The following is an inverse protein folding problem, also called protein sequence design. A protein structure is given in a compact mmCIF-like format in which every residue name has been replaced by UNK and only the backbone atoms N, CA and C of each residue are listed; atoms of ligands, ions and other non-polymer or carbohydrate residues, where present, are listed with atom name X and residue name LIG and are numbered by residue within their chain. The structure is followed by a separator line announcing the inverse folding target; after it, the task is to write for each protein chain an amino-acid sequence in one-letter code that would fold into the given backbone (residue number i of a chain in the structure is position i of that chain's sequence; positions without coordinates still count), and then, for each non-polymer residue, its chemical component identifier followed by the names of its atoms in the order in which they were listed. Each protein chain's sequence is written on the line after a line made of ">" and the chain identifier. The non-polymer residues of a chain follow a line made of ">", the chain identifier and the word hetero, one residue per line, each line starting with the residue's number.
data_IF_594382270574
#
_entry.id   IF_594382270574
#
_cell.length_a   1.000
_cell.length_b   1.000
_cell.length_c   1.000
_cell.angle_alpha   90.00
_cell.angle_beta   90.00
_cell.angle_gamma   90.00
#
_symmetry.space_group_name_H-M   'P 1'
#
loop_
_entity.id
_entity.type
_entity.pdbx_description
1 polymer ?
#
# COMPACT_ATOMS: atom_id res chain seq x y z
N UNK A 1 -7.85 -25.75 25.66
CA UNK A 1 -7.46 -23.91 26.12
C UNK A 1 -6.53 -23.65 25.86
N UNK A 2 -6.30 -22.62 25.34
CA UNK A 2 -5.09 -21.56 25.04
C UNK A 2 -4.40 -21.48 26.21
N UNK A 3 -3.49 -21.28 26.89
CA UNK A 3 -2.37 -20.44 28.08
C UNK A 3 -3.67 -19.28 28.47
N UNK A 4 -3.89 -18.02 27.11
CA UNK A 4 -4.66 -16.75 27.09
C UNK A 4 -5.85 -16.98 28.17
N UNK A 5 -6.58 -18.07 27.49
CA UNK A 5 -8.09 -17.96 27.75
C UNK A 5 -8.19 -18.58 29.59
N UNK A 6 -7.01 -18.96 29.74
CA UNK A 6 -6.49 -20.47 31.61
C UNK A 6 -6.32 -18.87 31.78
N UNK A 7 -5.59 -18.03 31.65
CA UNK A 7 -4.73 -16.87 32.69
C UNK A 7 -6.35 -15.74 32.61
N UNK A 8 -6.78 -15.57 31.60
CA UNK A 8 -8.10 -14.94 31.53
C UNK A 8 -9.04 -15.16 33.00
N UNK A 9 -8.99 -16.32 33.19
CA UNK A 9 -9.55 -17.21 34.31
C UNK A 9 -9.35 -17.06 35.87
N UNK A 10 -8.09 -16.89 35.63
CA UNK A 10 -7.00 -16.39 37.46
C UNK A 10 -7.39 -15.62 37.95
N UNK A 11 -7.85 -15.47 39.26
CA UNK A 11 -8.51 -14.52 40.51
C UNK A 11 -6.54 -13.84 41.75
N UNK A 12 -6.10 -15.29 41.60
CA UNK A 12 -5.33 -14.94 42.46
C UNK A 12 -4.19 -15.08 41.83
N UNK A 13 -2.65 -14.99 42.53
CA UNK A 13 -1.65 -15.45 42.50
C UNK A 13 -0.94 -16.79 43.48
N UNK A 14 -1.02 -17.75 42.37
CA UNK A 14 -1.15 -19.31 42.81
C UNK A 14 -0.14 -20.27 41.81
N UNK A 15 -0.35 -21.37 42.18
CA UNK A 15 0.09 -22.47 41.26
C UNK A 15 -1.27 -23.29 41.20
N UNK A 16 -1.06 -23.43 39.73
CA UNK A 16 -2.49 -24.22 38.87
C UNK A 16 -1.61 -25.64 37.47
N UNK A 17 -2.69 -26.51 37.31
CA UNK A 17 -2.63 -27.20 36.51
C UNK A 17 -2.20 -26.26 35.07
N UNK A 18 -1.19 -26.69 34.70
CA UNK A 18 -0.66 -26.07 32.82
C UNK A 18 -1.68 -26.71 31.57
N UNK A 19 -2.34 -25.78 31.25
CA UNK A 19 -3.26 -25.98 30.81
C UNK A 19 -2.62 -26.91 29.34
N UNK A 20 -1.50 -26.62 28.98
CA UNK A 20 -0.66 -27.02 27.72
C UNK A 20 -0.53 -28.28 28.28
N UNK A 21 0.73 -28.83 29.24
CA UNK A 21 0.87 -29.78 29.70
C UNK A 21 0.35 -31.04 30.73
N UNK A 22 -0.95 -30.40 31.50
CA UNK A 22 -1.24 -31.12 32.37
C UNK A 22 -1.86 -32.63 32.42
N UNK A 23 -2.33 -32.52 30.81
CA UNK A 23 -2.91 -34.18 30.26
C UNK A 23 -1.96 -35.04 30.02
N UNK A 24 -0.84 -34.80 29.43
CA UNK A 24 0.11 -35.17 29.02
C UNK A 24 0.69 -36.33 29.84
N UNK A 25 0.95 -35.74 31.40
CA UNK A 25 2.11 -35.76 32.68
C UNK A 25 1.20 -37.60 33.21
N UNK A 26 2.49 -38.05 33.54
CA UNK A 26 1.89 -38.71 34.57
C UNK A 26 1.18 -38.85 35.74
N UNK A 27 1.50 -37.55 36.46
CA UNK A 27 1.13 -37.17 37.55
C UNK A 27 0.28 -36.14 36.71
N UNK A 28 -0.99 -35.96 36.68
CA UNK A 28 -1.83 -34.66 36.15
C UNK A 28 -2.21 -34.03 37.11
N UNK A 29 -2.28 -34.52 38.42
CA UNK A 29 -2.73 -33.21 39.92
C UNK A 29 -1.36 -32.42 40.03
N UNK A 30 -0.29 -32.54 39.70
CA UNK A 30 0.41 -31.70 39.91
C UNK A 30 0.60 -30.09 39.65
N UNK A 31 0.28 -29.01 40.35
CA UNK A 31 0.18 -27.86 39.91
C UNK A 31 1.65 -27.31 39.84
N UNK A 32 2.01 -27.54 38.42
CA UNK A 32 3.27 -27.14 37.83
C UNK A 32 3.36 -25.76 37.21
N UNK A 33 2.16 -24.64 37.35
CA UNK A 33 2.19 -24.02 36.52
C UNK A 33 1.87 -22.73 37.69
N UNK A 34 3.12 -21.47 37.76
CA UNK A 34 3.21 -20.64 38.60
C UNK A 34 2.36 -19.23 38.28
N UNK A 35 1.74 -18.41 38.39
CA UNK A 35 0.75 -17.15 37.96
C UNK A 35 1.27 -16.12 38.97
N UNK A 36 1.80 -15.28 38.78
CA UNK A 36 1.20 -13.85 39.76
C UNK A 36 1.10 -13.00 38.93
N UNK A 37 0.20 -11.91 39.87
CA UNK A 37 -1.06 -10.90 39.36
C UNK A 37 0.06 -9.82 40.38
N UNK A 38 0.12 -8.82 39.30
CA UNK A 38 0.62 -7.77 39.44
C UNK A 38 -0.09 -6.58 39.43
N UNK A 39 -0.27 -5.69 39.26
CA UNK A 39 -1.31 -4.41 39.01
C UNK A 39 -1.59 -4.47 37.35
N UNK A 40 -0.55 -4.26 37.23
CA UNK A 40 -0.55 -3.93 35.38
C UNK A 40 -0.31 -5.33 34.55
N UNK A 41 -0.18 -6.45 34.95
CA UNK A 41 0.13 -7.74 34.35
C UNK A 41 -0.12 -9.09 34.71
N UNK A 42 0.11 -9.98 34.41
CA UNK A 42 -0.36 -11.53 35.09
C UNK A 42 1.16 -12.03 34.01
N UNK A 43 1.53 -12.75 34.33
CA UNK A 43 3.23 -13.17 34.53
C UNK A 43 2.87 -14.45 35.21
N UNK A 44 3.57 -15.52 34.27
CA UNK A 44 3.32 -16.93 34.44
C UNK A 44 4.56 -18.11 33.82
N UNK A 45 4.99 -18.90 34.51
CA UNK A 45 6.38 -19.42 34.44
C UNK A 45 5.49 -21.89 34.72
N UNK A 46 5.76 -22.45 33.99
CA UNK A 46 5.28 -23.95 33.76
C UNK A 46 6.66 -24.56 34.28
N UNK A 47 7.00 -24.82 35.37
CA UNK A 47 7.92 -26.11 35.31
C UNK A 47 8.05 -26.98 34.95
N UNK A 48 6.89 -27.87 34.37
CA UNK A 48 7.17 -28.88 33.61
C UNK A 48 7.29 -28.71 31.98
N UNK A 49 7.07 -28.02 31.59
CA UNK A 49 7.01 -27.79 29.87
C UNK A 49 7.95 -26.78 29.61
N UNK A 50 8.26 -25.83 30.80
CA UNK A 50 9.14 -24.31 30.22
C UNK A 50 8.78 -23.40 29.64
N UNK A 51 7.27 -23.11 29.47
CA UNK A 51 6.19 -21.95 28.65
C UNK A 51 6.20 -20.82 29.66
N UNK A 52 6.43 -20.00 29.37
CA UNK A 52 6.69 -18.55 30.08
C UNK A 52 6.22 -17.37 29.61
N UNK A 53 6.06 -16.60 30.37
CA UNK A 53 5.10 -15.26 29.94
C UNK A 53 4.68 -14.28 30.87
N UNK A 54 3.90 -12.90 30.28
CA UNK A 54 3.17 -12.42 30.72
C UNK A 54 2.06 -11.86 29.34
N UNK A 55 1.23 -11.25 30.39
CA UNK A 55 -0.26 -10.74 29.41
C UNK A 55 -0.20 -9.86 30.66
N UNK A 56 -0.58 -8.20 29.97
CA UNK A 56 -1.42 -7.12 30.55
C UNK A 56 -2.67 -7.57 30.76
N UNK A 57 -3.34 -6.70 31.90
CA UNK A 57 -4.84 -7.05 32.36
C UNK A 57 -5.49 -6.80 31.11
N UNK A 58 -5.49 -6.05 30.12
CA UNK A 58 -6.21 -5.46 29.02
C UNK A 58 -5.78 -6.38 27.78
N UNK A 59 -5.40 -6.84 27.64
CA UNK A 59 -5.01 -8.28 27.09
C UNK A 59 -5.82 -9.17 26.99
N UNK A 60 -5.80 -9.25 28.47
CA UNK A 60 -6.49 -10.95 28.79
C UNK A 60 -8.12 -10.50 29.07
N UNK A 61 -8.21 -9.01 28.91
CA UNK A 61 -10.08 -8.46 28.88
C UNK A 61 -10.21 -8.39 27.64
N UNK A 62 -9.84 -8.41 26.45
CA UNK A 62 -9.83 -7.89 24.93
C UNK A 62 -10.22 -9.70 24.79
N UNK A 63 -11.33 -9.19 24.16
CA UNK A 63 -12.22 -10.44 23.28
C UNK A 63 -11.36 -10.56 21.89
N UNK A 64 -11.29 -11.99 21.87
CA UNK A 64 -10.34 -12.43 20.80
C UNK A 64 -11.09 -10.93 19.12
N UNK A 65 -9.77 -10.40 18.93
CA UNK A 65 -10.16 -9.66 17.75
C UNK A 65 -10.47 -10.46 16.70
N UNK A 66 -12.27 -9.97 16.31
CA UNK A 66 -12.44 -10.77 15.44
C UNK A 66 -11.26 -11.20 14.38
N UNK A 67 -11.00 -12.03 13.84
CA UNK A 67 -10.52 -12.50 12.79
C UNK A 67 -10.61 -11.77 11.61
N UNK A 68 -9.69 -11.00 10.98
CA UNK A 68 -9.53 -9.81 10.02
C UNK A 68 -10.95 -10.41 9.24
N UNK A 69 -12.21 -10.17 8.32
CA UNK A 69 -12.84 -10.85 7.59
C UNK A 69 -12.14 -10.59 6.16
N UNK A 70 -11.84 -12.01 5.55
CA UNK A 70 -11.30 -11.81 4.41
C UNK A 70 -11.61 -10.62 3.69
N UNK A 71 -10.50 -10.32 2.70
CA UNK A 71 -11.06 -9.05 2.00
C UNK A 71 -12.15 -9.40 1.38
N UNK A 72 -12.68 -8.80 0.60
CA UNK A 72 -14.11 -8.69 -0.29
C UNK A 72 -13.17 -8.86 -1.42
N UNK A 73 -13.67 -10.01 -2.29
CA UNK A 73 -12.99 -10.38 -3.54
C UNK A 73 -12.84 -9.09 -4.39
N UNK A 74 -11.85 -8.91 -4.79
CA UNK A 74 -11.85 -7.86 -5.87
C UNK A 74 -12.62 -7.55 -6.79
N UNK A 75 -13.38 -6.28 -6.71
CA UNK A 75 -14.38 -5.87 -7.36
C UNK A 75 -14.34 -5.40 -8.80
N UNK A 76 -14.52 -6.65 -9.65
CA UNK A 76 -14.91 -6.84 -10.93
C UNK A 76 -14.62 -5.46 -12.01
N UNK A 77 -12.91 -5.23 -12.00
CA UNK A 77 -12.68 -4.05 -13.18
C UNK A 77 -13.70 -3.57 -14.23
N UNK A 78 -14.37 -2.51 -14.29
CA UNK A 78 -15.25 -2.07 -15.44
C UNK A 78 -14.44 -1.29 -16.30
N UNK A 79 -13.54 -1.47 -16.99
CA UNK A 79 -13.20 -0.53 -17.97
C UNK A 79 -14.02 0.22 -19.10
N UNK A 80 -14.06 1.94 -18.89
CA UNK A 80 -15.86 2.19 -19.75
C UNK A 80 -14.71 1.47 -21.09
N UNK A 81 -15.87 1.19 -21.51
CA UNK A 81 -15.57 1.33 -23.57
C UNK A 81 -15.34 2.34 -24.27
N UNK A 82 -16.98 3.32 -23.69
CA UNK A 82 -16.78 4.38 -24.50
C UNK A 82 -16.73 5.30 -23.48
N UNK A 83 -15.51 6.74 -23.38
CA UNK A 83 -15.22 7.90 -22.83
C UNK A 83 -15.32 8.62 -23.49
N UNK A 84 -15.75 9.23 -23.12
CA UNK A 84 -16.05 10.89 -23.84
C UNK A 84 -14.52 11.91 -23.46
N UNK A 85 -13.77 11.54 -24.45
CA UNK A 85 -12.83 12.55 -24.99
C UNK A 85 -13.00 13.50 -24.52
N UNK A 86 -14.01 14.26 -24.92
CA UNK A 86 -13.64 16.06 -25.13
C UNK A 86 -14.28 15.90 -23.49
N UNK A 87 -14.79 15.40 -22.15
CA UNK A 87 -14.54 16.00 -20.57
C UNK A 87 -13.01 15.32 -20.37
N UNK A 88 -12.41 14.24 -21.00
CA UNK A 88 -11.17 14.14 -20.70
C UNK A 88 -10.23 15.43 -20.70
N UNK A 89 -10.49 16.09 -22.67
CA UNK A 89 -9.58 16.79 -22.86
C UNK A 89 -9.57 18.34 -21.92
N UNK A 90 -11.02 18.51 -21.66
CA UNK A 90 -11.53 19.52 -20.74
C UNK A 90 -10.49 19.64 -19.07
N UNK A 91 -10.85 18.63 -18.54
CA UNK A 91 -10.14 18.34 -17.22
C UNK A 91 -8.79 18.50 -17.34
N UNK A 92 -7.90 17.86 -18.45
CA UNK A 92 -6.82 18.28 -18.78
C UNK A 92 -5.91 19.45 -19.00
N UNK A 93 -6.91 20.35 -19.59
CA UNK A 93 -7.04 21.42 -20.42
C UNK A 93 -7.08 22.49 -18.94
N UNK A 94 -7.25 22.39 -18.35
CA UNK A 94 -8.15 23.19 -16.92
C UNK A 94 -7.01 22.55 -16.20
N UNK A 95 -5.77 22.07 -16.54
CA UNK A 95 -4.17 21.89 -15.63
C UNK A 95 -3.44 21.96 -16.40
N UNK A 96 -3.48 22.59 -17.38
CA UNK A 96 -2.99 23.39 -19.03
C UNK A 96 -2.01 21.88 -19.21
N UNK A 97 -2.79 20.81 -19.54
CA UNK A 97 -1.97 19.39 -19.99
C UNK A 97 -3.23 19.06 -21.68
N UNK A 98 -2.37 19.00 -22.68
CA UNK A 98 -2.68 19.27 -23.77
C UNK A 98 -3.18 17.49 -23.79
N UNK A 99 -4.24 17.04 -23.98
CA UNK A 99 -4.73 15.99 -23.95
C UNK A 99 -4.26 14.93 -25.55
N UNK A 100 -4.30 15.73 -26.48
CA UNK A 100 -3.54 14.83 -27.73
C UNK A 100 -2.24 14.70 -27.78
N UNK A 101 -1.57 15.39 -26.75
CA UNK A 101 -0.05 14.87 -26.78
C UNK A 101 0.00 13.48 -25.77
N UNK A 102 -1.07 12.99 -25.03
CA UNK A 102 -0.68 12.17 -23.93
C UNK A 102 -2.09 11.44 -24.38
N UNK A 103 -2.73 11.49 -25.08
CA UNK A 103 -3.99 10.32 -25.33
C UNK A 103 -3.03 9.12 -25.78
N UNK A 104 -2.57 8.90 -26.88
CA UNK A 104 -1.93 7.90 -27.51
C UNK A 104 -0.70 7.17 -26.68
N UNK A 105 0.03 7.75 -25.42
CA UNK A 105 0.52 7.45 -24.76
C UNK A 105 0.60 6.82 -23.23
N UNK A 106 -1.13 7.54 -23.20
CA UNK A 106 -1.52 7.03 -21.91
C UNK A 106 -3.30 6.48 -21.86
N UNK A 107 -3.45 5.35 -20.87
CA UNK A 107 -4.98 5.06 -21.29
C UNK A 107 -5.72 6.04 -19.79
N UNK A 108 -6.81 6.45 -20.45
CA UNK A 108 -7.44 7.65 -19.81
C UNK A 108 -8.98 7.28 -20.19
N UNK A 109 -9.40 7.40 -19.09
CA UNK A 109 -11.11 6.88 -19.27
C UNK A 109 -11.92 7.82 -18.59
N UNK A 110 -12.90 8.11 -19.04
CA UNK A 110 -14.59 9.07 -18.47
C UNK A 110 -15.18 7.87 -17.96
N UNK A 111 -15.87 8.21 -16.86
CA UNK A 111 -16.71 7.35 -16.43
C UNK A 111 -17.92 8.30 -15.18
N UNK A 112 -18.89 7.74 -14.96
CA UNK A 112 -19.48 7.88 -13.08
C UNK A 112 -19.22 6.66 -12.10
N UNK A 113 -19.00 8.05 -10.91
CA UNK A 113 -18.21 6.76 -10.29
C UNK A 113 -19.03 7.41 -8.53
N UNK A 114 -19.26 6.75 -7.87
CA UNK A 114 -19.66 6.62 -6.31
C UNK A 114 -18.77 7.11 -5.30
N UNK A 115 -18.53 8.15 -4.44
CA UNK A 115 -17.30 9.00 -4.01
C UNK A 115 -18.02 9.18 -2.61
N UNK A 116 -17.37 8.51 -1.61
CA UNK A 116 -17.64 9.13 0.13
C UNK A 116 -17.57 10.34 0.01
N UNK A 117 -18.40 10.84 1.54
CA UNK A 117 -18.07 12.29 1.91
C UNK A 117 -16.43 12.71 2.83
N UNK A 118 -16.02 13.45 2.56
CA UNK A 118 -14.93 13.93 2.92
C UNK A 118 -15.07 15.34 2.79
N UNK A 119 -14.94 15.68 4.27
CA UNK A 119 -14.35 16.77 4.90
C UNK A 119 -16.01 17.88 4.49
N UNK A 120 -16.67 18.62 4.11
CA UNK A 120 -17.33 19.03 3.65
C UNK A 120 -18.08 18.80 2.10
N UNK A 121 -17.19 17.84 1.48
CA UNK A 121 -18.25 17.72 0.42
C UNK A 121 -18.51 15.89 0.46
N UNK A 122 -19.94 16.35 -0.23
CA UNK A 122 -20.96 15.14 0.18
C UNK A 122 -20.62 14.05 -1.14
N UNK A 123 -21.80 13.01 -0.07
CA UNK A 123 -21.16 11.52 -0.78
C UNK A 123 -21.84 11.54 -2.08
N UNK A 124 -21.67 10.76 -3.10
CA UNK A 124 -22.54 10.87 -4.22
C UNK A 124 -21.91 10.12 -5.39
N UNK A 125 -22.93 10.45 -6.63
CA UNK A 125 -22.01 9.80 -8.00
C UNK A 125 -21.79 11.14 -8.79
N UNK A 126 -20.36 11.22 -9.10
CA UNK A 126 -20.38 11.90 -10.21
C UNK A 126 -19.11 11.91 -10.76
N UNK A 127 -18.90 12.66 -12.01
CA UNK A 127 -18.16 12.66 -12.95
C UNK A 127 -17.08 12.47 -12.81
N UNK A 128 -15.85 11.25 -13.38
CA UNK A 128 -14.80 11.34 -12.87
C UNK A 128 -14.11 10.54 -14.03
N UNK A 129 -12.60 10.97 -13.82
CA UNK A 129 -11.24 10.96 -15.15
C UNK A 129 -10.69 9.76 -14.48
N UNK A 130 -10.71 8.40 -14.87
CA UNK A 130 -9.63 7.30 -14.52
C UNK A 130 -8.50 7.17 -15.26
N UNK A 131 -7.43 6.94 -14.82
CA UNK A 131 -6.17 6.64 -15.02
C UNK A 131 -6.19 4.95 -14.90
N UNK A 132 -5.90 4.49 -16.05
CA UNK A 132 -5.89 2.42 -16.29
C UNK A 132 -4.50 2.26 -15.89
N UNK A 133 -4.39 1.17 -14.96
CA UNK A 133 -2.87 0.73 -14.81
C UNK A 133 -3.27 -1.16 -15.32
N UNK A 134 -1.81 -1.35 -15.81
CA UNK A 134 -1.70 -2.60 -16.15
C UNK A 134 -2.29 -2.41 -17.61
N UNK A 135 -2.43 -4.10 -18.07
CA UNK A 135 -3.79 -4.48 -18.39
C UNK A 135 -4.86 -4.28 -18.39
N UNK A 136 -5.59 -3.30 -17.75
CA UNK A 136 -6.86 -3.26 -17.32
C UNK A 136 -6.91 -3.66 -15.56
N UNK A 137 -6.07 -3.97 -15.12
CA UNK A 137 -5.93 -4.71 -14.20
C UNK A 137 -6.25 -3.72 -12.59
N UNK A 138 -6.61 -2.06 -12.80
CA UNK A 138 -7.31 -1.65 -11.61
C UNK A 138 -7.10 -0.05 -12.39
N UNK A 139 -8.48 0.75 -12.52
CA UNK A 139 -8.38 2.44 -12.41
C UNK A 139 -8.40 2.81 -11.37
N UNK A 140 -7.38 3.88 -11.07
CA UNK A 140 -7.50 4.72 -10.17
C UNK A 140 -8.57 6.35 -10.74
N UNK A 141 -9.59 6.36 -9.66
CA UNK A 141 -10.98 7.54 -10.42
C UNK A 141 -10.29 8.92 -9.57
N UNK A 142 -10.48 9.84 -10.54
CA UNK A 142 -10.47 11.14 -9.64
C UNK A 142 -11.73 12.07 -10.32
N UNK A 143 -12.50 12.64 -9.07
CA UNK A 143 -13.79 13.30 -9.38
C UNK A 143 -13.19 14.18 -10.09
N UNK A 144 -14.01 15.20 -11.36
CA UNK A 144 -14.37 15.97 -11.97
C UNK A 144 -14.54 17.37 -10.76
N UNK A 145 -13.82 18.16 -10.31
CA UNK A 145 -14.22 19.32 -9.46
C UNK A 145 -13.66 18.94 -7.95
N UNK A 146 -12.90 17.52 -7.83
CA UNK A 146 -12.41 17.75 -6.18
C UNK A 146 -11.34 16.89 -6.44
N UNK A 147 -10.85 16.69 -5.06
CA UNK A 147 -9.95 16.28 -5.07
C UNK A 147 -9.36 14.80 -4.28
N UNK A 148 -10.98 13.93 -4.00
CA UNK A 148 -10.92 13.05 -3.55
C UNK A 148 -10.35 12.07 -4.62
N UNK A 149 -10.28 10.42 -4.61
CA UNK A 149 -9.81 9.23 -5.67
C UNK A 149 -10.24 8.12 -5.02
N UNK A 150 -10.36 7.29 -5.69
CA UNK A 150 -11.28 5.88 -5.53
C UNK A 150 -10.42 4.98 -6.28
N UNK A 151 -10.39 3.74 -6.24
CA UNK A 151 -9.29 2.90 -7.02
C UNK A 151 -10.70 1.73 -6.89
N UNK A 152 -10.77 1.12 -8.17
CA UNK A 152 -11.16 -0.24 -8.62
C UNK A 152 -9.79 -1.19 -8.23
N UNK A 153 -9.95 -2.27 -8.20
CA UNK A 153 -8.91 -3.64 -8.74
C UNK A 153 -7.51 -2.77 -7.94
N UNK A 154 -6.46 -3.34 -8.12
CA UNK A 154 -4.74 -3.20 -7.13
C UNK A 154 -3.78 -2.68 -8.33
N UNK A 155 -3.66 -1.63 -8.22
CA UNK A 155 -2.55 -0.82 -8.57
C UNK A 155 -1.16 -1.76 -8.56
N UNK A 156 -0.82 -2.77 -9.31
CA UNK A 156 0.69 -3.29 -8.40
C UNK A 156 1.47 -2.62 -9.77
N UNK A 157 1.46 -1.57 -10.63
CA UNK A 157 2.82 -1.51 -11.33
C UNK A 157 2.66 0.42 -11.51
N UNK A 158 3.51 0.40 -12.23
CA UNK A 158 4.46 1.94 -12.15
C UNK A 158 2.90 2.38 -13.42
N UNK A 159 2.11 3.47 -13.06
CA UNK A 159 1.15 4.09 -14.51
C UNK A 159 2.08 4.47 -15.32
N UNK A 160 1.57 3.69 -16.76
CA UNK A 160 2.45 4.49 -18.15
C UNK A 160 3.45 3.75 -18.56
N UNK A 161 4.26 2.54 -17.37
CA UNK A 161 5.20 0.85 -17.07
C UNK A 161 4.83 0.42 -18.85
N UNK A 162 3.40 -0.37 -18.93
CA UNK A 162 3.33 -0.59 -20.13
C UNK A 162 3.76 -0.60 -21.78
N UNK A 163 3.61 0.77 -22.06
CA UNK A 163 3.96 1.23 -22.85
C UNK A 163 5.86 1.40 -23.33
N UNK A 164 6.33 1.32 -21.91
CA UNK A 164 8.01 1.00 -22.63
C UNK A 164 8.09 -0.46 -22.06
N UNK A 165 7.53 -1.24 -21.41
CA UNK A 165 7.67 -2.66 -21.58
C UNK A 165 7.75 -3.54 -22.64
N UNK A 166 8.62 -4.41 -23.06
CA UNK A 166 8.64 -4.58 -24.50
C UNK A 166 9.39 -3.93 -25.60
N UNK A 167 9.46 -2.95 -25.79
CA UNK A 167 10.54 -2.16 -26.34
C UNK A 167 11.40 -2.88 -26.65
N UNK A 168 12.19 -2.70 -27.62
CA UNK A 168 14.19 -2.92 -28.49
C UNK A 168 14.71 -2.54 -27.72
N UNK A 169 15.11 -1.22 -27.45
CA UNK A 169 14.94 -0.24 -26.61
C UNK A 169 14.76 0.17 -25.29
N UNK A 170 14.97 0.22 -24.75
CA UNK A 170 14.90 1.05 -23.31
C UNK A 170 15.41 2.19 -22.93
N UNK A 171 14.23 2.87 -22.15
CA UNK A 171 14.66 4.65 -21.96
C UNK A 171 16.05 4.68 -21.37
N UNK A 172 16.97 5.22 -21.69
CA UNK A 172 18.63 6.00 -20.81
C UNK A 172 17.87 6.39 -19.95
N UNK A 173 16.71 7.24 -19.89
CA UNK A 173 16.57 8.44 -19.22
C UNK A 173 15.09 8.26 -19.05
N UNK A 174 14.48 8.22 -17.73
CA UNK A 174 13.50 8.34 -17.11
C UNK A 174 12.60 8.71 -16.37
N UNK A 175 11.55 9.81 -16.00
CA UNK A 175 11.12 10.06 -14.74
C UNK A 175 9.96 9.46 -14.48
N UNK A 176 9.84 9.37 -12.89
CA UNK A 176 9.15 8.81 -12.08
C UNK A 176 8.41 10.37 -11.41
N UNK A 177 7.33 10.42 -11.45
CA UNK A 177 6.25 11.29 -10.79
C UNK A 177 5.60 10.67 -9.75
N UNK A 178 5.24 11.65 -8.73
CA UNK A 178 4.40 10.86 -7.28
C UNK A 178 2.93 10.75 -7.89
N UNK A 179 2.53 11.43 -9.16
CA UNK A 179 0.82 11.20 -9.11
C UNK A 179 0.70 11.01 -11.05
N UNK A 180 -0.24 11.07 -11.14
CA UNK A 180 -0.55 10.68 -12.84
C UNK A 180 -0.57 11.49 -13.31
N UNK A 181 -1.19 12.95 -12.61
CA UNK A 181 -1.69 14.41 -13.34
C UNK A 181 0.13 14.73 -13.82
N UNK A 182 1.23 14.36 -12.93
CA UNK A 182 2.41 15.17 -12.72
C UNK A 182 3.05 14.51 -13.94
N UNK A 183 2.68 13.44 -13.90
CA UNK A 183 3.51 12.38 -15.21
C UNK A 183 2.90 12.86 -16.55
N UNK A 184 1.35 13.42 -16.58
CA UNK A 184 0.69 13.93 -17.99
C UNK A 184 1.66 15.31 -18.50
N UNK A 185 1.40 15.87 -17.45
CA UNK A 185 2.31 17.01 -17.37
C UNK A 185 3.36 17.47 -17.84
N UNK A 186 4.32 16.08 -17.46
CA UNK A 186 5.91 16.00 -17.68
C UNK A 186 5.55 15.68 -19.14
N UNK A 187 4.54 14.43 -19.82
CA UNK A 187 4.28 13.87 -20.97
C UNK A 187 4.00 14.86 -22.06
N UNK A 188 3.53 15.87 -21.30
CA UNK A 188 3.17 16.81 -22.74
C UNK A 188 3.67 18.05 -22.99
N UNK A 189 4.99 18.27 -22.35
CA UNK A 189 5.85 19.18 -22.55
C UNK A 189 7.25 18.55 -23.14
N UNK A 190 7.89 17.62 -22.68
CA UNK A 190 8.83 16.80 -22.79
C UNK A 190 8.49 15.19 -23.29
N UNK A 191 9.88 15.08 -24.38
CA UNK A 191 9.70 14.11 -25.54
C UNK A 191 11.02 12.82 -24.26
N UNK A 192 9.69 12.81 -22.92
CA UNK A 192 10.99 11.77 -22.15
C UNK A 192 9.83 10.72 -21.69
N UNK A 193 10.82 9.78 -21.07
CA UNK A 193 9.60 8.05 -20.87
C UNK A 193 9.69 8.31 -19.33
N UNK A 194 7.97 8.79 -18.92
CA UNK A 194 7.66 9.34 -17.57
C UNK A 194 6.68 8.17 -17.13
N UNK A 195 6.61 7.96 -15.83
CA UNK A 195 5.74 6.83 -14.80
C UNK A 195 5.21 7.66 -13.86
N UNK A 196 3.94 7.08 -13.19
CA UNK A 196 4.10 7.73 -11.80
C UNK A 196 3.84 6.56 -10.99
N UNK A 197 3.60 6.38 -9.34
CA UNK A 197 4.17 5.14 -8.71
C UNK A 197 2.16 5.46 -8.20
N UNK A 198 1.87 3.99 -8.15
CA UNK A 198 0.41 4.04 -7.96
C UNK A 198 -0.28 4.26 -6.19
N UNK A 199 0.36 4.42 -5.87
CA UNK A 199 -0.08 4.73 -4.03
C UNK A 199 1.12 6.49 -3.96
N UNK A 200 0.30 7.00 -3.18
CA UNK A 200 0.73 7.88 -2.83
C UNK A 200 2.16 7.80 -1.37
N UNK A 201 3.18 8.99 -1.25
CA UNK A 201 3.98 9.18 -0.50
C UNK A 201 4.10 8.61 0.36
N UNK A 202 5.19 7.71 1.03
CA UNK A 202 5.19 7.42 2.62
C UNK A 202 5.02 8.48 3.70
N UNK A 203 4.52 8.41 4.95
CA UNK A 203 5.10 9.61 5.40
C UNK A 203 6.37 10.20 6.02
N UNK A 204 6.81 8.79 6.23
CA UNK A 204 8.46 8.36 6.61
C UNK A 204 9.32 7.37 5.96
N UNK A 205 10.23 8.04 5.95
CA UNK A 205 11.44 6.86 5.36
C UNK A 205 11.58 5.45 6.47
N UNK A 206 11.53 4.03 5.51
CA UNK A 206 11.65 2.97 6.64
C UNK A 206 12.98 2.50 6.79
N UNK A 207 12.74 2.88 8.44
CA UNK A 207 14.27 2.28 8.68
C UNK A 207 14.69 0.30 8.71
N UNK A 208 14.02 0.17 8.21
CA UNK A 208 14.34 -1.97 7.87
C UNK A 208 15.06 -2.01 6.17
N UNK A 209 15.50 -2.88 6.39
CA UNK A 209 16.33 -3.30 5.47
C UNK A 209 15.20 -4.03 3.99
N UNK A 210 15.74 -3.48 2.79
CA UNK A 210 14.97 -4.14 2.08
C UNK A 210 15.07 -5.09 1.41
N UNK A 211 13.93 -5.81 1.45
CA UNK A 211 13.98 -7.47 0.69
C UNK A 211 12.88 -7.26 0.04
N UNK A 212 12.80 -7.92 -1.23
CA UNK A 212 12.42 -7.38 -2.03
C UNK A 212 11.02 -8.55 -2.15
N UNK A 213 11.06 -9.66 -1.57
CA UNK A 213 9.68 -10.31 -1.35
C UNK A 213 9.32 -10.12 -0.55
N UNK A 214 9.55 -9.26 0.53
CA UNK A 214 8.42 -9.18 1.57
C UNK A 214 7.93 -7.57 1.28
N UNK A 215 8.69 -6.69 0.27
CA UNK A 215 8.28 -5.57 -0.09
C UNK A 215 6.80 -5.09 -1.01
N UNK A 216 5.88 -5.55 -0.26
CA UNK A 216 4.68 -4.95 -0.65
C UNK A 216 4.04 -4.00 -1.36
N UNK A 217 4.56 -2.62 -0.21
CA UNK A 217 4.61 -1.61 -0.45
C UNK A 217 4.80 -0.50 -1.67
N UNK A 218 6.00 -1.28 -2.11
CA UNK A 218 7.26 -1.09 -3.51
C UNK A 218 6.67 -1.84 -4.00
N UNK A 219 6.03 -2.53 -4.02
CA UNK A 219 5.69 -3.91 -5.20
C UNK A 219 6.10 -3.55 -6.93
N UNK A 220 5.55 -2.43 -7.05
CA UNK A 220 5.64 -1.69 -8.20
C UNK A 220 6.82 -1.27 -9.46
N UNK A 221 7.82 -1.01 -7.86
CA UNK A 221 9.01 -0.74 -8.61
C UNK A 221 9.99 -2.85 -8.66
N UNK A 222 9.66 -3.59 -8.07
CA UNK A 222 9.71 -4.67 -8.21
C UNK A 222 9.66 -5.20 -9.56
N UNK A 223 7.99 -5.19 -9.94
CA UNK A 223 7.41 -5.13 -11.45
C UNK A 223 7.88 -4.44 -12.26
N UNK A 224 8.57 -3.39 -12.29
CA UNK A 224 9.30 -2.89 -13.39
C UNK A 224 10.48 -2.89 -13.51
N UNK A 225 11.33 -3.40 -12.57
CA UNK A 225 12.57 -3.92 -12.59
C UNK A 225 13.40 -4.04 -13.96
N UNK A 226 13.10 -4.60 -14.84
CA UNK A 226 13.70 -4.88 -16.23
C UNK A 226 13.56 -3.40 -17.04
N UNK A 227 12.65 -2.56 -16.72
CA UNK A 227 13.30 -1.03 -17.54
C UNK A 227 13.68 -0.93 -16.37
N UNK A 228 13.54 -0.26 -14.82
CA UNK A 228 14.27 0.93 -14.29
C UNK A 228 15.71 0.26 -14.22
N UNK A 229 15.85 -1.31 -14.23
CA UNK A 229 17.81 -1.69 -14.33
C UNK A 229 18.33 -1.28 -15.26
N UNK A 230 17.81 -1.00 -16.24
CA UNK A 230 18.57 -0.52 -17.77
C UNK A 230 18.60 0.68 -17.91
N UNK A 231 17.27 1.91 -17.18
CA UNK A 231 17.77 2.88 -17.10
C UNK A 231 19.08 3.25 -16.66
N UNK A 232 20.01 4.44 -17.09
CA UNK A 232 21.18 5.28 -16.74
C UNK A 232 21.03 5.93 -15.89
N UNK A 233 19.77 7.01 -16.08
CA UNK A 233 19.33 8.27 -15.12
C UNK A 233 17.86 8.31 -15.20
N UNK A 234 17.50 8.31 -14.16
CA UNK A 234 16.11 8.55 -13.15
C UNK A 234 15.94 9.26 -12.30
N UNK A 235 15.46 10.50 -13.02
CA UNK A 235 14.44 11.82 -12.50
C UNK A 235 13.50 11.60 -11.52
N UNK A 236 13.67 11.86 -10.77
CA UNK A 236 12.55 11.71 -9.22
C UNK A 236 11.62 13.18 -9.12
N UNK A 237 10.96 13.27 -9.97
CA UNK A 237 9.90 14.33 -9.94
C UNK A 237 8.66 14.21 -8.90
N UNK A 238 8.98 14.69 -7.16
CA UNK A 238 8.07 14.36 -6.38
C UNK A 238 7.76 15.71 -5.56
N UNK A 239 7.28 15.66 -4.74
CA UNK A 239 6.72 16.96 -3.87
C UNK A 239 7.89 17.45 -3.48
N UNK A 240 7.46 18.64 -2.88
CA UNK A 240 8.99 19.03 -2.26
C UNK A 240 8.46 19.36 -0.70
N UNK A 241 7.72 18.25 -0.26
CA UNK A 241 7.18 17.85 1.28
C UNK A 241 8.12 16.94 1.70
N UNK A 242 7.68 16.94 3.09
CA UNK A 242 8.62 15.76 3.68
C UNK A 242 7.86 14.21 3.07
N UNK A 243 6.85 14.10 2.97
CA UNK A 243 5.95 12.92 2.11
C UNK A 243 7.36 12.45 0.49
N UNK A 244 7.05 13.54 -0.14
CA UNK A 244 7.92 13.16 -1.28
C UNK A 244 9.16 13.23 -1.12
N UNK A 245 9.89 13.77 -0.15
CA UNK A 245 11.00 13.40 0.17
C UNK A 245 11.49 11.83 0.74
N UNK A 246 10.14 11.52 1.69
CA UNK A 246 10.50 9.57 2.08
C UNK A 246 10.21 8.92 0.59
N UNK A 247 9.25 9.34 -0.16
CA UNK A 247 8.91 8.46 -1.56
C UNK A 247 10.28 8.69 -1.92
N UNK A 248 11.23 9.90 -2.65
CA UNK A 248 12.12 9.83 -3.20
C UNK A 248 13.26 9.36 -2.77
N UNK A 249 13.46 8.82 -1.36
CA UNK A 249 14.51 8.18 -0.93
C UNK A 249 14.18 6.52 -1.15
N UNK A 250 13.11 6.37 -0.81
CA UNK A 250 12.75 5.39 -0.83
C UNK A 250 12.30 4.51 -2.05
N UNK A 251 12.13 5.23 -3.07
CA UNK A 251 12.46 4.81 -4.54
C UNK A 251 14.34 4.66 -4.56
N UNK A 252 15.07 5.67 -4.90
CA UNK A 252 16.46 5.58 -4.50
C UNK A 252 16.69 4.14 -4.08
N UNK A 253 16.69 3.93 -2.77
CA UNK A 253 17.08 2.78 -2.00
C UNK A 253 17.02 1.45 -2.83
N UNK A 254 15.77 1.43 -3.70
CA UNK A 254 15.42 0.29 -4.28
C UNK A 254 15.78 -0.08 -6.07
N UNK A 255 16.32 1.28 -6.24
CA UNK A 255 16.15 1.24 -7.90
C UNK A 255 17.88 1.84 -7.84
N UNK A 256 18.66 2.32 -6.68
CA UNK A 256 19.98 2.36 -6.97
C UNK A 256 20.32 3.93 -7.16
N UNK A 257 20.54 4.55 -5.75
CA UNK A 257 21.15 5.80 -5.27
C UNK A 257 22.32 6.54 -6.91
N UNK A 258 22.45 5.89 -7.17
CA UNK A 258 23.98 6.56 -8.40
C UNK A 258 23.36 7.20 -9.50
N UNK A 259 21.87 6.56 -9.75
CA UNK A 259 21.32 6.95 -10.92
C UNK A 259 20.15 7.64 -11.08
N UNK A 260 19.97 8.39 -9.56
CA UNK A 260 18.40 8.67 -8.95
C UNK A 260 19.00 10.22 -9.14
N UNK A 261 18.52 11.20 -10.11
CA UNK A 261 18.31 12.85 -9.40
C UNK A 261 17.34 13.55 -9.19
N UNK A 262 17.40 14.54 -8.83
CA UNK A 262 16.23 15.38 -8.16
C UNK A 262 15.82 16.85 -9.12
N UNK A 263 14.72 16.81 -9.50
CA UNK A 263 14.70 18.03 -9.83
C UNK A 263 14.93 19.63 -8.78
N UNK A 264 15.87 20.56 -8.93
CA UNK A 264 16.33 21.20 -8.14
C UNK A 264 15.30 22.46 -8.58
#
# INVERSE_FOLDING_TARGET
>A
TTMKEFLATVQDSNRYLCPLCSSSRKKKSDRTLSVELTPETVIYNCFHCNESGGFSHEQLRASPRPTPKAPPPPRAISVPKNSDEQKISDFLAARSINYLQVKDKFKIVHGTKYFREKGEIEAGEVEAIGFVYGKDEAVKWRPIGDKRFIQDGAARTLWGIERIKGRLELPKEMVICEGELDALSVASTMEIDVVSVPNGAPSKISDRKVVASEDKKFEYLWEAKDVLSRAEKIILAVDKDEAGEALKEEIARRVGRAKCYEIV
#
